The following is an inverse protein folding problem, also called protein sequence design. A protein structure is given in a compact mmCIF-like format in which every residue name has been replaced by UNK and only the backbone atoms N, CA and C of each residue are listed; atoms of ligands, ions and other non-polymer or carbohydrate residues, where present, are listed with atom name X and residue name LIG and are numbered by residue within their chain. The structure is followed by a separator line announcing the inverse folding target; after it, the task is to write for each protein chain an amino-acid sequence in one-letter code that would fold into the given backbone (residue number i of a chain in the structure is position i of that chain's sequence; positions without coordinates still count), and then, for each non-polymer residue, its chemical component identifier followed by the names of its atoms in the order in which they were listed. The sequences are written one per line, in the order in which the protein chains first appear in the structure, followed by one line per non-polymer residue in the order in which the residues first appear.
data_IF_519672868345
#
_entry.id   IF_519672868345
#
_cell.length_a   1.000
_cell.length_b   1.000
_cell.length_c   1.000
_cell.angle_alpha   90.00
_cell.angle_beta   90.00
_cell.angle_gamma   90.00
#
_symmetry.space_group_name_H-M   'P 1'
#
loop_
_entity.id
_entity.type
_entity.pdbx_description
1 polymer ?
#
# COMPACT_ATOMS: atom_id res chain seq x y z
N UNK A 1 17.43 -13.28 8.02
CA UNK A 1 16.06 -13.62 7.30
C UNK A 1 16.07 -13.27 6.03
N UNK A 2 16.04 -11.75 5.46
CA UNK A 2 15.62 -11.47 4.06
C UNK A 2 16.76 -12.10 3.38
N UNK A 3 17.62 -12.49 3.08
CA UNK A 3 18.70 -13.06 1.93
C UNK A 3 17.86 -14.44 1.62
N UNK A 4 17.77 -15.21 2.57
CA UNK A 4 17.62 -17.01 2.73
C UNK A 4 15.94 -17.40 1.58
N UNK A 5 15.45 -16.03 2.21
CA UNK A 5 13.96 -15.81 1.66
C UNK A 5 14.11 -15.36 0.01
N UNK A 6 14.19 -14.43 -0.42
CA UNK A 6 15.01 -14.01 -1.94
C UNK A 6 15.80 -14.99 -2.18
N UNK A 7 16.45 -15.74 -1.83
CA UNK A 7 17.33 -17.31 -2.61
C UNK A 7 16.08 -17.72 -3.07
N UNK A 8 15.55 -18.75 -1.67
CA UNK A 8 14.19 -19.32 -2.11
C UNK A 8 13.62 -18.98 -3.27
N UNK A 9 13.03 -17.74 -2.95
CA UNK A 9 11.94 -17.33 -4.28
C UNK A 9 12.59 -17.26 -5.88
N UNK A 10 13.82 -17.21 -5.59
CA UNK A 10 15.11 -16.80 -6.69
C UNK A 10 15.10 -18.79 -7.45
N UNK A 11 15.18 -19.27 -6.21
CA UNK A 11 15.87 -20.70 -6.83
C UNK A 11 14.17 -21.25 -7.21
N UNK A 12 13.29 -20.89 -6.42
CA UNK A 12 11.58 -21.07 -7.15
C UNK A 12 11.08 -20.97 -7.89
N UNK A 13 11.58 -19.16 -8.95
CA UNK A 13 11.34 -18.99 -9.94
C UNK A 13 12.17 -19.39 -11.31
N UNK A 14 13.40 -19.71 -10.92
CA UNK A 14 14.47 -20.43 -11.70
C UNK A 14 13.91 -21.89 -12.26
N UNK A 15 13.58 -22.52 -11.11
CA UNK A 15 12.88 -23.54 -11.82
C UNK A 15 11.41 -24.02 -12.29
N UNK A 16 10.62 -22.93 -11.84
CA UNK A 16 9.09 -22.55 -12.80
C UNK A 16 9.68 -22.39 -13.89
N UNK A 17 10.52 -21.11 -14.32
CA UNK A 17 10.87 -20.74 -15.58
C UNK A 17 11.25 -22.16 -16.63
N UNK A 18 12.45 -22.77 -16.15
CA UNK A 18 12.91 -24.09 -16.62
C UNK A 18 12.23 -24.91 -16.83
N UNK A 19 11.05 -25.33 -16.05
CA UNK A 19 9.68 -26.24 -16.04
C UNK A 19 8.79 -25.86 -17.82
N UNK A 20 8.62 -24.75 -16.81
CA UNK A 20 7.82 -23.86 -18.20
C UNK A 20 8.54 -23.50 -19.69
N UNK A 21 9.35 -23.57 -19.50
CA UNK A 21 10.56 -23.42 -20.67
C UNK A 21 10.53 -25.36 -21.57
N UNK A 22 10.75 -25.84 -21.02
CA UNK A 22 11.08 -27.55 -21.30
C UNK A 22 9.47 -28.46 -21.60
N UNK A 23 8.40 -27.44 -21.14
CA UNK A 23 7.45 -27.89 -21.38
C UNK A 23 5.92 -26.70 -21.90
N UNK A 24 7.07 -26.15 -23.25
CA UNK A 24 6.21 -25.15 -24.02
C UNK A 24 5.52 -25.59 -25.29
N UNK A 25 5.81 -27.23 -25.21
CA UNK A 25 5.09 -27.83 -26.42
C UNK A 25 3.62 -27.62 -26.72
N UNK A 26 2.77 -27.79 -27.55
CA UNK A 26 1.38 -27.51 -27.21
C UNK A 26 0.95 -29.15 -27.33
N UNK A 27 0.12 -29.07 -25.69
CA UNK A 27 -0.80 -30.75 -25.55
C UNK A 27 -2.25 -29.95 -25.54
N UNK A 28 -2.55 -31.20 -26.23
CA UNK A 28 -4.35 -31.06 -26.10
C UNK A 28 -4.71 -31.72 -24.93
N UNK A 29 -5.38 -30.90 -24.15
CA UNK A 29 -6.27 -30.46 -22.89
C UNK A 29 -7.17 -30.85 -22.79
N UNK A 30 -7.77 -32.42 -22.49
CA UNK A 30 -9.09 -32.82 -22.66
C UNK A 30 -10.31 -32.07 -21.64
N UNK A 31 -10.76 -30.85 -21.64
CA UNK A 31 -12.21 -30.41 -20.47
C UNK A 31 -13.44 -31.34 -20.31
N UNK A 32 -13.68 -31.03 -19.40
CA UNK A 32 -15.17 -31.75 -19.27
C UNK A 32 -15.97 -31.29 -20.36
N UNK A 33 -16.88 -32.10 -20.91
CA UNK A 33 -17.60 -31.50 -22.18
C UNK A 33 -17.13 -31.33 -23.72
N UNK A 34 -15.98 -31.93 -23.53
CA UNK A 34 -15.62 -32.69 -25.29
C UNK A 34 -14.66 -31.55 -25.84
N UNK A 35 -14.68 -30.27 -25.17
CA UNK A 35 -13.27 -29.38 -25.35
C UNK A 35 -11.93 -29.62 -25.15
N UNK A 36 -11.82 -29.51 -26.51
CA UNK A 36 -9.85 -29.28 -26.65
C UNK A 36 -9.28 -28.44 -26.50
N UNK A 37 -8.61 -27.85 -25.16
CA UNK A 37 -7.70 -26.78 -25.55
C UNK A 37 -6.51 -26.65 -25.85
N UNK A 38 -5.56 -26.40 -26.98
CA UNK A 38 -4.81 -26.39 -27.79
C UNK A 38 -3.63 -25.01 -27.26
N UNK A 39 -3.35 -25.41 -25.80
CA UNK A 39 -2.33 -24.58 -25.04
C UNK A 39 -0.92 -25.04 -24.90
N UNK A 40 -0.12 -24.57 -24.89
CA UNK A 40 1.30 -25.32 -24.26
C UNK A 40 1.00 -25.71 -22.64
N UNK A 41 1.44 -26.49 -22.29
CA UNK A 41 1.19 -27.18 -20.77
C UNK A 41 2.05 -25.88 -19.30
N UNK A 42 3.18 -25.50 -20.04
CA UNK A 42 3.40 -24.69 -19.32
C UNK A 42 2.75 -23.15 -19.05
N UNK A 43 2.28 -22.91 -19.80
CA UNK A 43 1.05 -21.85 -19.86
C UNK A 43 0.02 -21.65 -18.74
N UNK A 44 -0.87 -23.25 -18.88
CA UNK A 44 -1.62 -23.30 -17.96
C UNK A 44 -1.26 -23.68 -16.37
N UNK A 45 0.30 -23.94 -16.16
CA UNK A 45 1.11 -24.26 -14.96
C UNK A 45 1.65 -22.76 -14.47
N UNK A 46 1.77 -21.34 -15.14
CA UNK A 46 2.05 -20.32 -15.00
C UNK A 46 0.64 -19.88 -14.61
N UNK A 47 -0.38 -20.37 -15.10
CA UNK A 47 -1.63 -19.28 -14.84
C UNK A 47 -2.26 -19.73 -13.47
N UNK A 48 -2.13 -21.26 -13.60
CA UNK A 48 -2.70 -21.89 -11.91
C UNK A 48 -1.57 -21.04 -10.69
N UNK A 49 -0.30 -20.91 -11.15
CA UNK A 49 0.15 -20.59 -10.52
C UNK A 49 0.24 -18.99 -9.66
N UNK A 50 0.02 -18.26 -10.95
CA UNK A 50 -0.46 -16.84 -11.02
C UNK A 50 -1.42 -17.03 -9.92
N UNK A 51 -2.66 -17.68 -10.33
CA UNK A 51 -3.62 -17.53 -9.60
C UNK A 51 -3.83 -18.11 -8.45
N UNK A 52 -3.08 -18.72 -7.66
CA UNK A 52 -2.69 -19.14 -6.36
C UNK A 52 -1.64 -18.22 -5.83
N UNK A 53 -0.69 -17.45 -5.82
CA UNK A 53 0.57 -16.88 -5.72
C UNK A 53 -0.10 -14.85 -6.04
N UNK A 54 -1.17 -14.94 -6.38
CA UNK A 54 -1.98 -13.37 -6.23
C UNK A 54 -2.67 -12.98 -5.17
N UNK A 55 -3.70 -13.65 -5.17
CA UNK A 55 -4.37 -13.47 -3.90
C UNK A 55 -3.90 -13.29 -2.89
N UNK A 56 -2.93 -14.47 -2.56
CA UNK A 56 -1.83 -14.25 -0.73
C UNK A 56 -0.83 -13.21 -0.92
N UNK A 57 -0.62 -12.66 -1.89
CA UNK A 57 0.38 -11.46 -2.08
C UNK A 57 -0.27 -10.40 -2.17
N UNK A 58 -1.53 -10.06 -2.43
CA UNK A 58 -2.12 -9.06 -2.75
C UNK A 58 -2.73 -8.72 -1.08
N UNK A 59 -3.48 -9.70 -0.29
CA UNK A 59 -3.66 -9.57 1.24
C UNK A 59 -2.71 -9.62 2.25
N UNK A 60 -1.25 -10.02 1.77
CA UNK A 60 0.12 -9.83 2.48
C UNK A 60 0.32 -8.31 2.62
N UNK A 61 0.32 -7.71 1.06
CA UNK A 61 0.88 -6.26 0.98
C UNK A 61 -0.34 -5.19 1.49
N UNK A 62 -1.63 -5.71 1.31
CA UNK A 62 -2.49 -4.80 1.83
C UNK A 62 -2.81 -5.10 3.91
N UNK A 63 -2.25 -6.21 4.07
CA UNK A 63 -2.09 -6.14 5.96
C UNK A 63 -1.07 -5.26 5.90
N UNK A 64 0.84 -5.38 5.29
CA UNK A 64 1.45 -4.69 5.68
C UNK A 64 1.27 -2.99 6.05
N UNK A 65 0.38 -2.78 4.66
CA UNK A 65 0.36 -1.03 4.79
C UNK A 65 -0.69 -0.88 5.70
N UNK A 66 -1.77 -1.30 6.20
CA UNK A 66 -2.86 -1.01 7.51
C UNK A 66 -1.88 -0.96 8.47
N UNK A 67 -0.72 -1.99 8.81
CA UNK A 67 0.33 -2.04 9.75
C UNK A 67 0.94 -0.55 9.44
N UNK A 68 1.34 -0.62 8.85
CA UNK A 68 2.89 0.77 8.46
C UNK A 68 1.71 1.81 8.63
N UNK A 69 0.30 1.72 8.26
CA UNK A 69 -0.32 3.38 8.29
C UNK A 69 -0.87 3.76 9.87
N UNK A 70 -1.33 2.21 10.77
CA UNK A 70 -1.14 2.38 12.51
C UNK A 70 0.17 2.33 13.04
N UNK A 71 0.99 2.62 12.73
CA UNK A 71 2.21 2.39 13.19
C UNK A 71 2.43 4.54 13.11
N UNK A 72 2.31 4.69 12.20
CA UNK A 72 2.61 6.27 11.53
C UNK A 72 1.71 7.05 12.41
N UNK A 73 0.36 6.54 12.63
CA UNK A 73 -0.71 7.30 13.12
C UNK A 73 -0.36 7.62 14.34
N UNK A 74 0.14 6.59 15.29
CA UNK A 74 0.38 6.08 16.77
C UNK A 74 2.09 6.69 17.02
N UNK A 75 2.76 7.53 16.27
CA UNK A 75 3.99 7.91 16.20
C UNK A 75 3.47 9.53 16.11
N UNK A 76 2.72 9.76 14.69
CA UNK A 76 2.32 11.13 15.02
C UNK A 76 1.40 11.44 16.44
N UNK A 77 0.39 10.64 17.20
CA UNK A 77 -0.37 10.86 18.19
C UNK A 77 0.57 11.33 19.03
N UNK A 78 1.76 10.31 19.65
CA UNK A 78 3.13 10.39 20.27
C UNK A 78 3.82 11.86 20.70
N UNK A 79 4.09 12.42 18.92
CA UNK A 79 4.83 13.35 19.10
C UNK A 79 3.79 14.78 19.13
N UNK A 80 2.21 14.46 18.65
CA UNK A 80 1.73 15.45 19.35
C UNK A 80 1.59 15.96 20.91
N UNK A 81 1.49 14.62 21.28
CA UNK A 81 1.56 14.67 23.19
C UNK A 81 2.56 15.01 23.74
N UNK A 82 4.27 15.01 23.27
CA UNK A 82 5.18 15.60 23.18
C UNK A 82 5.61 16.98 23.11
N UNK A 83 4.88 17.64 22.04
CA UNK A 83 5.05 19.02 21.97
C UNK A 83 4.32 19.64 23.07
N UNK A 84 5.31 20.64 23.65
CA UNK A 84 4.29 21.52 24.91
C UNK A 84 3.56 22.63 23.69
N UNK A 85 2.79 23.04 23.87
CA UNK A 85 1.09 23.83 23.74
C UNK A 85 1.84 25.16 23.08
N UNK A 86 2.42 25.13 22.23
CA UNK A 86 2.48 26.83 21.73
C UNK A 86 1.38 27.69 22.31
N UNK A 87 1.31 28.19 23.31
CA UNK A 87 0.43 29.46 23.09
C UNK A 87 -0.61 29.83 22.04
N UNK A 88 -1.76 29.32 21.77
CA UNK A 88 -2.33 30.15 20.66
C UNK A 88 -2.21 31.86 21.06
N UNK A 89 -1.07 31.93 20.05
CA UNK A 89 -1.62 34.05 20.40
C UNK A 89 -2.78 34.49 19.38
N UNK A 90 -4.15 34.54 20.25
CA UNK A 90 -5.51 34.57 19.93
C UNK A 90 -4.99 35.95 18.69
N UNK A 91 -5.59 35.61 17.60
CA UNK A 91 -6.03 36.51 16.70
C UNK A 91 -7.30 37.14 17.42
N UNK A 92 -6.84 37.97 18.13
CA UNK A 92 -8.21 39.32 18.04
C UNK A 92 -8.06 40.17 17.21
N UNK A 93 -9.15 40.38 16.65
CA UNK A 93 -9.15 41.50 15.42
C UNK A 93 -9.61 42.73 16.40
N UNK A 94 -8.48 43.43 16.93
CA UNK A 94 -8.74 44.61 17.28
C UNK A 94 -8.23 46.17 16.53
N UNK A 95 -8.94 46.54 15.91
CA UNK A 95 -8.90 47.73 15.44
C UNK A 95 -9.86 48.63 16.06
N UNK A 96 -9.74 48.89 17.37
CA UNK A 96 -10.48 50.25 17.83
C UNK A 96 -10.19 51.34 17.38
N UNK A 97 -10.40 51.42 16.21
CA UNK A 97 -10.90 53.31 15.29
C UNK A 97 -11.95 53.85 15.60
N UNK A 98 -11.53 54.77 16.90
CA UNK A 98 -12.69 55.89 16.99
C UNK A 98 -12.53 56.18 18.20
N UNK A 99 -11.50 57.38 18.35
CA UNK A 99 -11.21 58.02 19.33
C UNK A 99 -11.24 59.66 18.71
N UNK A 100 -11.57 60.12 18.13
CA UNK A 100 -11.50 61.26 17.61
C UNK A 100 -12.52 62.25 18.45
N UNK A 101 -12.18 62.97 19.57
CA UNK A 101 -12.40 64.58 19.60
C UNK A 101 -13.89 64.96 19.71
N UNK A 102 -14.51 64.80 21.03
CA UNK A 102 -15.13 66.04 21.15
C UNK A 102 -15.07 66.46 22.92
N UNK A 103 -14.28 67.61 22.72
CA UNK A 103 -13.57 67.76 24.17
C UNK A 103 -14.85 69.11 23.97
N UNK A 104 -15.83 68.96 25.20
CA UNK A 104 -16.60 70.37 25.70
C UNK A 104 -15.38 71.59 26.65
N UNK A 105 -15.59 72.37 26.21
CA UNK A 105 -15.25 73.62 26.86
C UNK A 105 -16.53 74.32 27.19
N UNK A 106 -16.01 74.38 28.59
CA UNK A 106 -17.26 75.25 29.40
C UNK A 106 -17.10 76.53 29.10
N UNK A 107 -18.46 77.37 28.59
CA UNK A 107 -17.97 78.74 29.37
C UNK A 107 -19.76 78.57 30.06
#
# INVERSE_FOLDING_TARGET
MRILTLILYLLLGIVIAWFAAQNWDRTVLWLPGGYEAYWPLGAYIIAALVLGILPTAILHSLSRWRWQRRVRKLEAKLAALGQPAEPSVGTGPAPMGDYTTQRTPTL
#
